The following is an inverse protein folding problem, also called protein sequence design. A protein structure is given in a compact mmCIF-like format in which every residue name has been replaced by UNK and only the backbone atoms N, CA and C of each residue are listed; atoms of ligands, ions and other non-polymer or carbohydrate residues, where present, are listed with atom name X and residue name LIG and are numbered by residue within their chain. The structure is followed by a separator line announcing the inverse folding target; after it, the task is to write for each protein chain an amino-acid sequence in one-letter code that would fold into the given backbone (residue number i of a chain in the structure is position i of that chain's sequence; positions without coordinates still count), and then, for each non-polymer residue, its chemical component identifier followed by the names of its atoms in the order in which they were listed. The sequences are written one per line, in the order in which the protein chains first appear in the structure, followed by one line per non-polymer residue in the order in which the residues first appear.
data_IF_798519470294
#
_entry.id   IF_798519470294
#
_cell.length_a   1.000
_cell.length_b   1.000
_cell.length_c   1.000
_cell.angle_alpha   90.00
_cell.angle_beta   90.00
_cell.angle_gamma   90.00
#
_symmetry.space_group_name_H-M   'P 1'
#
loop_
_entity.id
_entity.type
_entity.pdbx_description
1 polymer ?
#
# COMPACT_ATOMS: atom_id res chain seq x y z
N UNK A 1 -0.31 -16.96 -37.30
CA UNK A 1 -0.24 -16.62 -36.38
C UNK A 1 -1.29 -15.54 -36.45
N UNK A 2 -1.89 -15.37 -35.24
CA UNK A 2 -3.56 -14.48 -35.23
C UNK A 2 -2.43 -13.21 -35.28
N UNK A 3 -2.57 -12.45 -35.75
CA UNK A 3 -2.43 -10.75 -35.14
C UNK A 3 -3.02 -9.94 -34.80
N UNK A 4 -3.20 -10.16 -33.23
CA UNK A 4 -4.51 -8.99 -32.42
C UNK A 4 -3.90 -7.65 -33.17
N UNK A 5 -4.58 -7.63 -33.80
CA UNK A 5 -4.79 -5.82 -34.53
C UNK A 5 -6.33 -5.51 -33.11
N UNK A 6 -5.84 -5.31 -32.50
CA UNK A 6 -6.82 -3.87 -31.63
C UNK A 6 -6.66 -2.60 -31.60
N UNK A 7 -7.09 -2.37 -32.69
CA UNK A 7 -7.51 -1.00 -32.92
C UNK A 7 -8.86 -0.47 -31.94
N UNK A 8 -8.52 -0.54 -30.90
CA UNK A 8 -10.13 0.06 -29.89
C UNK A 8 -9.93 1.28 -30.06
N UNK A 9 -11.19 1.63 -30.59
CA UNK A 9 -11.68 2.59 -30.83
C UNK A 9 -11.59 3.69 -29.40
N UNK A 10 -11.13 5.14 -29.57
CA UNK A 10 -10.51 5.61 -28.29
C UNK A 10 -11.99 5.98 -27.64
N UNK A 11 -13.24 6.14 -28.58
CA UNK A 11 -14.57 6.04 -27.54
C UNK A 11 -15.03 5.18 -26.86
N UNK A 12 -14.82 3.78 -27.60
CA UNK A 12 -15.18 2.66 -27.38
C UNK A 12 -14.43 2.45 -25.45
N UNK A 13 -13.13 2.60 -25.72
CA UNK A 13 -12.39 2.34 -24.57
C UNK A 13 -12.47 3.33 -23.09
N UNK A 14 -12.60 4.23 -23.75
CA UNK A 14 -13.02 5.30 -22.80
C UNK A 14 -14.46 5.36 -22.12
N UNK A 15 -15.83 4.63 -23.04
CA UNK A 15 -16.88 4.29 -22.65
C UNK A 15 -16.86 3.13 -21.08
N UNK A 16 -16.11 2.63 -22.02
CA UNK A 16 -15.74 0.66 -21.15
C UNK A 16 -14.94 1.22 -19.92
N UNK A 17 -13.82 2.08 -19.86
CA UNK A 17 -13.19 2.24 -18.60
C UNK A 17 -14.17 3.55 -17.59
N UNK A 18 -14.86 4.48 -18.36
CA UNK A 18 -16.00 5.01 -17.19
C UNK A 18 -16.78 4.03 -16.98
N UNK A 19 -17.32 3.23 -17.26
CA UNK A 19 -18.24 2.32 -16.88
C UNK A 19 -18.14 1.09 -15.48
N UNK A 20 -16.38 0.75 -15.77
CA UNK A 20 -15.92 0.31 -15.21
C UNK A 20 -15.57 1.25 -13.57
N UNK A 21 -15.12 2.20 -13.84
CA UNK A 21 -14.81 3.58 -12.61
C UNK A 21 -16.63 3.67 -12.22
N UNK A 22 -17.24 3.56 -13.14
CA UNK A 22 -18.75 3.49 -12.16
C UNK A 22 -19.38 2.66 -11.68
N UNK A 23 -18.93 1.43 -11.45
CA UNK A 23 -18.79 0.29 -11.04
C UNK A 23 -18.09 0.16 -9.90
N UNK A 24 -16.66 0.32 -9.83
CA UNK A 24 -15.89 0.06 -9.04
C UNK A 24 -15.74 0.89 -7.45
N UNK A 25 -15.71 2.43 -8.50
CA UNK A 25 -15.49 3.19 -7.46
C UNK A 25 -17.19 3.65 -6.51
N UNK A 26 -16.96 3.19 -5.66
CA UNK A 26 -18.43 3.22 -5.37
C UNK A 26 -18.51 2.28 -3.71
N UNK A 27 -19.07 3.07 -3.34
CA UNK A 27 -18.93 2.63 -1.31
C UNK A 27 -19.06 1.08 -1.34
N UNK A 28 -19.79 0.65 -1.97
CA UNK A 28 -20.75 -0.80 -2.16
C UNK A 28 -19.90 -1.48 -1.83
N UNK A 29 -18.91 -1.07 -3.09
CA UNK A 29 -17.75 -1.88 -4.00
C UNK A 29 -16.68 -2.23 -2.48
N UNK A 30 -15.96 -1.31 -1.93
CA UNK A 30 -15.50 -0.59 -1.01
C UNK A 30 -15.46 -2.35 0.40
N UNK A 31 -16.57 -2.55 1.30
CA UNK A 31 -16.97 -3.13 2.05
C UNK A 31 -16.68 -4.45 1.55
N UNK A 32 -16.85 -5.11 0.30
CA UNK A 32 -15.78 -6.63 0.12
C UNK A 32 -14.13 -6.46 -0.84
N UNK A 33 -13.68 -5.05 -0.63
CA UNK A 33 -12.69 -5.11 -1.23
C UNK A 33 -11.24 -4.74 0.34
N UNK A 34 -10.11 -5.12 -0.34
CA UNK A 34 -9.36 -4.88 0.73
C UNK A 34 -8.68 -3.98 1.06
N UNK A 35 -9.49 -2.59 0.02
CA UNK A 35 -9.36 -0.75 0.13
C UNK A 35 -10.41 -0.63 1.31
N UNK A 36 -11.08 -1.28 1.77
CA UNK A 36 -11.76 -1.51 3.22
C UNK A 36 -10.79 -0.77 4.60
N UNK A 37 -9.77 -1.42 4.98
CA UNK A 37 -8.84 -1.38 5.72
C UNK A 37 -8.03 -0.04 5.71
N UNK A 38 -7.68 0.35 4.69
CA UNK A 38 -6.98 1.87 5.04
C UNK A 38 -8.62 2.73 5.05
N UNK A 39 -10.00 2.91 4.83
CA UNK A 39 -11.10 2.90 5.08
C UNK A 39 -10.86 3.04 6.28
N UNK A 40 -11.03 2.15 7.08
CA UNK A 40 -11.32 2.27 8.92
C UNK A 40 -10.44 3.65 9.56
N UNK A 41 -9.40 4.25 9.12
CA UNK A 41 -8.60 5.42 9.83
C UNK A 41 -9.14 6.76 9.07
N UNK A 42 -8.85 7.63 10.11
CA UNK A 42 -8.78 9.02 9.62
C UNK A 42 -7.93 9.44 9.53
N UNK A 43 -6.72 9.00 10.19
CA UNK A 43 -5.44 10.15 10.20
C UNK A 43 -4.92 9.57 8.97
N UNK A 44 -4.06 10.87 8.08
CA UNK A 44 -3.76 10.40 6.50
C UNK A 44 -2.32 9.24 6.84
N UNK A 45 -1.92 9.63 8.12
CA UNK A 45 -0.69 8.83 8.10
C UNK A 45 -0.52 7.39 8.26
N UNK A 46 -1.58 7.62 9.24
CA UNK A 46 -2.53 5.92 9.25
C UNK A 46 -3.27 4.96 7.96
N UNK A 47 -3.46 5.85 7.04
CA UNK A 47 -4.44 5.76 5.83
C UNK A 47 -3.06 5.03 5.29
N UNK A 48 -2.30 5.78 5.45
CA UNK A 48 -0.91 5.68 3.90
C UNK A 48 -0.28 4.60 3.82
N UNK A 49 -0.03 4.12 5.07
CA UNK A 49 0.46 2.64 6.13
C UNK A 49 -0.88 1.41 5.61
N UNK A 50 -1.74 1.79 6.14
CA UNK A 50 -2.54 0.93 6.06
C UNK A 50 -2.61 0.64 4.74
N UNK A 51 -2.60 1.34 3.67
CA UNK A 51 -2.98 1.31 2.49
C UNK A 51 -1.54 0.88 1.75
N UNK A 52 -0.76 0.96 2.15
CA UNK A 52 0.87 0.89 1.05
C UNK A 52 1.23 -1.02 2.06
N UNK A 53 0.84 -1.45 2.78
CA UNK A 53 0.68 -2.55 3.78
C UNK A 53 -0.81 -3.38 2.93
N UNK A 54 -1.51 -3.29 2.92
CA UNK A 54 -2.20 -3.91 2.28
C UNK A 54 -2.48 -4.25 0.69
N UNK A 55 -1.85 -3.64 0.28
CA UNK A 55 -1.50 -3.56 -1.37
C UNK A 55 -0.34 -4.09 -1.47
N UNK A 56 0.78 -4.25 -0.86
CA UNK A 56 2.19 -5.05 -0.60
C UNK A 56 1.73 -6.76 0.10
N UNK A 57 0.28 -6.82 0.11
CA UNK A 57 -0.12 -8.31 0.73
C UNK A 57 -1.36 -8.81 -0.39
N UNK A 58 -1.80 -7.66 -1.66
CA UNK A 58 -3.38 -7.86 -1.98
C UNK A 58 -2.93 -8.59 -2.91
N UNK A 59 -2.49 -10.59 -3.40
CA UNK A 59 -2.42 -11.28 -4.01
C UNK A 59 -3.09 -12.86 -3.58
N UNK A 60 -4.07 -13.37 -4.00
CA UNK A 60 -4.86 -14.22 -3.73
C UNK A 60 -6.20 -14.24 -3.51
N UNK A 61 -6.50 -14.97 -2.38
CA UNK A 61 -7.80 -14.51 -2.00
C UNK A 61 -8.48 -13.73 -1.14
N UNK A 62 -9.59 -12.65 -1.95
CA UNK A 62 -9.69 -11.72 -1.14
C UNK A 62 -10.40 -11.54 0.20
N UNK A 63 -11.05 -12.72 0.97
CA UNK A 63 -11.24 -12.74 2.13
C UNK A 63 -9.67 -12.64 2.81
N UNK A 64 -8.81 -14.01 2.62
CA UNK A 64 -7.25 -14.15 3.23
C UNK A 64 -6.80 -12.57 3.14
N UNK A 65 -6.72 -11.60 2.48
CA UNK A 65 -6.29 -10.20 1.94
C UNK A 65 -6.78 -9.43 3.10
N UNK A 66 -8.30 -9.10 3.08
CA UNK A 66 -8.66 -8.69 4.16
C UNK A 66 -8.53 -9.07 5.40
N UNK A 67 -8.60 -10.37 5.43
CA UNK A 67 -8.17 -10.51 7.29
C UNK A 67 -6.63 -10.66 7.41
N UNK A 68 -5.72 -10.84 6.70
CA UNK A 68 -4.57 -10.75 6.76
C UNK A 68 -3.87 -8.97 7.22
N UNK A 69 -4.38 -8.48 6.39
CA UNK A 69 -4.40 -6.69 6.35
C UNK A 69 -4.93 -6.15 7.57
N UNK A 70 -6.16 -6.70 7.96
CA UNK A 70 -6.91 -6.11 9.29
C UNK A 70 -5.95 -6.68 10.53
N UNK A 71 -5.40 -8.06 10.78
CA UNK A 71 -4.59 -8.54 11.33
C UNK A 71 -2.99 -7.72 11.32
N UNK A 72 -2.74 -7.40 10.49
CA UNK A 72 -1.56 -5.88 10.44
C UNK A 72 -1.95 -5.03 11.08
N UNK A 73 -3.44 -4.28 11.11
CA UNK A 73 -3.04 -3.28 12.07
C UNK A 73 -3.65 -3.82 13.65
N UNK A 74 -4.31 -5.05 13.86
CA UNK A 74 -3.62 -5.27 15.19
C UNK A 74 -3.24 -5.55 15.68
N UNK A 75 -1.98 -5.88 14.82
CA UNK A 75 -1.00 -6.18 15.54
C UNK A 75 0.27 -5.05 15.63
N UNK A 76 -0.44 -3.76 15.76
CA UNK A 76 -0.31 -2.21 15.36
C UNK A 76 -0.69 -1.57 16.06
N UNK A 77 -1.76 -2.69 16.86
CA UNK A 77 -2.63 -1.67 18.14
C UNK A 77 -3.63 -0.79 17.75
N UNK A 78 -4.25 -0.85 16.37
CA UNK A 78 -4.57 -0.11 15.76
C UNK A 78 -4.39 1.59 15.45
N UNK A 79 -2.88 1.35 15.66
CA UNK A 79 -2.57 2.98 15.48
C UNK A 79 -1.25 2.58 14.55
N UNK A 80 -1.16 2.13 13.32
CA UNK A 80 0.03 1.77 12.82
C UNK A 80 1.24 3.14 12.35
N UNK A 81 0.60 4.07 12.02
CA UNK A 81 1.40 5.48 12.50
C UNK A 81 2.51 5.43 13.85
N UNK A 82 1.84 5.68 14.75
CA UNK A 82 1.88 5.52 16.15
C UNK A 82 3.47 4.53 16.23
N UNK A 83 2.63 3.00 16.22
CA UNK A 83 3.93 2.03 16.03
C UNK A 83 5.15 2.47 15.27
N UNK A 84 4.84 2.71 14.48
CA UNK A 84 6.17 3.14 13.52
C UNK A 84 7.30 3.88 14.40
N UNK A 85 6.71 5.43 15.04
CA UNK A 85 7.39 6.15 15.57
C UNK A 85 7.76 5.65 16.70
N UNK A 86 7.37 5.06 17.69
CA UNK A 86 7.74 5.29 19.00
C UNK A 86 7.43 3.60 19.13
N UNK A 87 7.45 2.54 18.21
CA UNK A 87 7.19 1.36 18.77
C UNK A 87 8.86 0.84 19.13
N UNK A 88 9.05 -0.29 19.83
CA UNK A 88 10.42 -0.70 20.48
C UNK A 88 11.05 -1.66 19.30
N UNK A 89 12.60 -2.15 18.97
CA UNK A 89 12.92 -3.06 18.46
C UNK A 89 12.13 -4.41 18.99
N UNK A 90 12.05 -4.90 20.01
CA UNK A 90 11.24 -5.84 20.29
C UNK A 90 9.62 -5.98 20.00
N UNK A 91 9.61 -4.79 19.66
CA UNK A 91 7.82 -4.80 19.09
C UNK A 91 7.56 -4.92 18.10
N UNK A 92 8.75 -5.21 17.10
CA UNK A 92 8.85 -5.81 15.79
C UNK A 92 8.91 -7.19 15.33
N UNK A 93 9.37 -7.94 16.36
CA UNK A 93 9.10 -9.47 17.12
C UNK A 93 8.03 -10.20 16.57
N UNK A 94 7.13 -9.49 17.28
CA UNK A 94 5.64 -9.99 16.90
C UNK A 94 5.48 -10.21 15.55
N UNK A 95 6.17 -9.65 14.89
CA UNK A 95 5.85 -9.66 13.23
C UNK A 95 6.58 -11.42 12.87
N UNK A 96 7.58 -11.56 13.20
CA UNK A 96 7.85 -13.12 12.76
C UNK A 96 6.79 -13.92 12.56
N UNK A 97 5.86 -14.15 13.27
CA UNK A 97 4.85 -14.97 12.93
C UNK A 97 4.25 -14.60 11.95
N UNK A 98 4.00 -13.87 11.13
CA UNK A 98 2.79 -12.86 10.18
C UNK A 98 3.64 -13.28 8.76
N UNK A 99 2.38 -14.50 8.53
CA UNK A 99 2.47 -15.15 6.73
C UNK A 99 1.52 -14.31 6.26
N UNK A 100 1.62 -14.10 4.80
CA UNK A 100 0.66 -13.98 3.67
C UNK A 100 0.94 -14.66 2.70
N UNK A 101 0.74 -15.88 2.31
CA UNK A 101 1.52 -16.57 1.22
C UNK A 101 3.01 -16.52 1.25
N UNK A 102 3.63 -16.22 0.30
CA UNK A 102 4.92 -15.77 -0.03
C UNK A 102 5.83 -15.01 1.10
N UNK A 103 4.55 -13.77 1.35
CA UNK A 103 5.14 -12.53 2.35
C UNK A 103 5.48 -12.99 4.07
N UNK A 104 6.47 -13.48 3.97
CA UNK A 104 6.79 -13.72 5.74
C UNK A 104 6.98 -13.02 6.63
N UNK A 105 7.05 -13.04 7.89
CA UNK A 105 7.57 -12.47 9.08
C UNK A 105 8.75 -11.52 8.74
N UNK A 106 10.30 -12.21 7.98
CA UNK A 106 11.60 -11.34 7.55
C UNK A 106 11.06 -10.21 6.71
N UNK A 107 9.89 -10.57 5.43
CA UNK A 107 9.37 -9.41 4.63
C UNK A 107 8.94 -8.44 5.54
N UNK A 108 7.58 -8.90 6.60
CA UNK A 108 7.25 -7.91 7.20
C UNK A 108 8.04 -6.56 8.24
N UNK A 109 8.81 -7.17 8.27
CA UNK A 109 9.81 -6.55 9.54
C UNK A 109 10.28 -5.36 8.83
N UNK A 110 10.76 -6.06 7.80
CA UNK A 110 12.04 -5.16 6.46
C UNK A 110 10.80 -3.99 6.35
N UNK A 111 9.71 -4.20 6.04
CA UNK A 111 8.59 -3.07 5.41
C UNK A 111 8.06 -2.33 6.39
N UNK A 112 7.61 -2.91 7.93
CA UNK A 112 7.80 -1.69 8.94
C UNK A 112 9.35 -0.73 9.35
N UNK A 113 9.86 -1.68 8.86
CA UNK A 113 11.35 -0.93 9.61
C UNK A 113 11.42 0.32 8.49
N UNK A 114 11.12 -0.41 7.03
CA UNK A 114 11.63 0.99 6.06
C UNK A 114 10.42 2.01 6.26
N UNK A 115 8.72 1.54 6.23
CA UNK A 115 8.43 2.89 6.83
C UNK A 115 8.57 3.71 7.81
N UNK A 116 8.79 3.12 8.99
CA UNK A 116 9.73 3.79 10.24
C UNK A 116 10.49 4.77 9.81
N UNK A 117 11.61 4.15 9.58
CA UNK A 117 12.41 5.01 8.57
C UNK A 117 12.01 6.06 7.72
N UNK A 118 11.20 5.92 7.14
CA UNK A 118 10.43 6.92 6.26
C UNK A 118 9.41 7.91 6.35
N UNK A 119 8.79 7.56 7.71
CA UNK A 119 8.36 8.57 8.57
C UNK A 119 8.91 9.32 9.43
N UNK A 120 10.03 8.81 10.40
CA UNK A 120 11.06 9.31 10.68
C UNK A 120 11.75 10.84 9.76
N UNK A 121 12.62 10.18 8.88
CA UNK A 121 13.41 11.29 7.92
C UNK A 121 12.99 11.56 6.80
N UNK A 122 11.71 11.59 6.44
CA UNK A 122 11.46 11.83 5.21
C UNK A 122 9.81 12.33 5.55
N UNK A 123 9.27 12.23 6.21
CA UNK A 123 7.69 12.86 7.09
C UNK A 123 6.77 12.22 6.11
N UNK A 124 6.97 10.88 6.11
CA UNK A 124 5.84 9.69 5.39
C UNK A 124 5.67 9.40 3.96
N UNK A 125 5.07 8.77 3.20
CA UNK A 125 5.06 8.12 2.08
C UNK A 125 4.36 9.39 0.98
N UNK A 126 3.47 10.22 1.43
CA UNK A 126 2.58 11.25 0.84
C UNK A 126 3.52 12.38 0.51
N UNK A 127 4.44 12.69 1.55
CA UNK A 127 5.70 13.63 1.48
C UNK A 127 6.99 13.46 0.63
N UNK A 128 7.47 12.23 1.05
CA UNK A 128 8.38 11.75 0.48
C UNK A 128 7.72 11.98 -1.23
N UNK A 129 6.80 11.35 -1.86
CA UNK A 129 6.22 11.40 -3.13
C UNK A 129 6.41 12.49 -3.50
N UNK A 130 5.67 13.59 -2.66
CA UNK A 130 5.62 14.89 -3.33
C UNK A 130 6.43 15.86 -4.07
N UNK A 131 7.44 15.79 -2.86
CA UNK A 131 9.10 16.13 -2.57
C UNK A 131 9.63 15.52 -4.03
N UNK A 132 9.52 14.30 -4.18
CA UNK A 132 10.74 14.45 -5.18
C UNK A 132 9.52 14.39 -6.61
N UNK A 133 8.35 14.62 -6.96
CA UNK A 133 7.80 14.61 -8.12
C UNK A 133 8.07 16.54 -7.95
N UNK A 134 7.38 17.26 -7.08
CA UNK A 134 8.19 18.67 -7.03
C UNK A 134 9.75 18.79 -7.70
N UNK A 135 10.54 17.87 -7.27
CA UNK A 135 11.95 18.49 -7.79
C UNK A 135 12.45 17.84 -9.42
N UNK A 136 11.45 16.77 -9.80
CA UNK A 136 11.86 15.90 -10.92
C UNK A 136 11.08 16.30 -11.82
N UNK A 137 9.62 16.85 -11.86
CA UNK A 137 8.30 16.88 -12.90
C UNK A 137 7.82 15.90 -13.35
N UNK A 138 8.17 14.81 -12.79
CA UNK A 138 8.15 13.54 -13.49
C UNK A 138 7.77 12.10 -12.41
N UNK A 139 6.68 11.51 -12.45
CA UNK A 139 5.68 10.38 -12.24
C UNK A 139 6.64 9.13 -11.41
N UNK A 140 7.70 8.69 -12.71
CA UNK A 140 8.35 7.58 -12.58
C UNK A 140 9.44 7.93 -11.82
N UNK A 141 10.48 9.13 -12.14
CA UNK A 141 11.58 9.55 -10.66
C UNK A 141 10.56 9.91 -9.54
N UNK A 142 9.54 10.08 -9.27
CA UNK A 142 8.54 9.76 -8.10
C UNK A 142 8.87 8.79 -7.31
N UNK A 143 8.02 7.84 -8.25
CA UNK A 143 8.43 5.68 -7.82
C UNK A 143 9.76 5.66 -7.61
N UNK A 144 10.77 5.91 -8.51
CA UNK A 144 12.40 5.54 -8.41
C UNK A 144 12.93 6.51 -6.91
N UNK A 145 12.74 7.40 -6.70
CA UNK A 145 13.05 8.01 -5.62
C UNK A 145 12.48 7.21 -4.19
N UNK A 146 11.31 7.38 -4.00
CA UNK A 146 10.51 5.99 -3.43
C UNK A 146 10.78 4.85 -3.06
N UNK A 147 11.14 4.52 -4.19
CA UNK A 147 12.20 2.81 -4.33
C UNK A 147 13.60 2.90 -3.58
N UNK A 148 14.15 3.94 -3.87
CA UNK A 148 15.27 3.70 -3.44
C UNK A 148 15.17 4.55 -2.13
N UNK A 149 14.38 5.10 -1.70
CA UNK A 149 14.12 5.33 0.34
C UNK A 149 13.76 4.09 0.86
N UNK A 150 12.92 3.27 0.03
CA UNK A 150 12.25 2.09 0.84
C UNK A 150 13.03 1.13 1.02
N UNK A 151 14.00 0.91 -0.24
CA UNK A 151 15.77 -0.14 0.18
C UNK A 151 16.90 0.49 0.78
N UNK A 152 16.81 1.64 1.29
CA UNK A 152 18.24 2.10 1.81
C UNK A 152 17.93 1.60 3.38
N UNK A 153 17.69 0.49 3.92
CA UNK A 153 17.97 -0.49 4.84
C UNK A 153 18.77 -1.25 4.77
N UNK A 154 20.04 -1.33 4.67
CA UNK A 154 21.18 -1.85 4.14
C UNK A 154 21.10 -3.30 5.24
#
# INVERSE_FOLDING_TARGET
MASWNIETDREELREFLDAKVNLYNSRAFVASDPIQVPHRFEKPEDIEIAGFLTSAISWGQKRTIIANAGRLMEMMEGGPHEFLLYGSDKGFDRFLSFVHRTFNGIDCIYFLKALSRIYRDCGGLGRLFQEAYRKHGDVARAIMTFREEFFRLG
#
